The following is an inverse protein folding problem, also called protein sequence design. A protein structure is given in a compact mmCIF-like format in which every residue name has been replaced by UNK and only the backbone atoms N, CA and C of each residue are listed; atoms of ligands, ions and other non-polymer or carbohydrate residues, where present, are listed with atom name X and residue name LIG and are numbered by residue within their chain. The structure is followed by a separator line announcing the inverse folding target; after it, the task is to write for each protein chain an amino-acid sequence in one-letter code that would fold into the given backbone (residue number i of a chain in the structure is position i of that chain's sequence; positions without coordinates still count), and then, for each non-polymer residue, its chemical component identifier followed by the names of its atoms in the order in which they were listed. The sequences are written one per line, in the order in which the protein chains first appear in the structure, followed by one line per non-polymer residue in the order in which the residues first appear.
data_IF_572986124971
#
_entry.id   IF_572986124971
#
_cell.length_a   1.000
_cell.length_b   1.000
_cell.length_c   1.000
_cell.angle_alpha   90.00
_cell.angle_beta   90.00
_cell.angle_gamma   90.00
#
_symmetry.space_group_name_H-M   'P 1'
#
loop_
_entity.id
_entity.type
_entity.pdbx_description
1 polymer ?
#
# COMPACT_ATOMS: atom_id res chain seq x y z
N UNK A 1 -0.52 -14.54 -9.59
CA UNK A 1 0.01 -14.11 -7.77
C UNK A 1 0.02 -12.96 -8.05
N UNK A 2 -0.48 -11.80 -7.04
CA UNK A 2 0.35 -10.32 -7.00
C UNK A 2 1.34 -10.04 -6.61
N UNK A 3 2.09 -9.47 -7.08
CA UNK A 3 3.20 -9.05 -7.02
C UNK A 3 3.43 -8.22 -5.49
N UNK A 4 3.84 -8.91 -4.41
CA UNK A 4 4.06 -8.67 -3.11
C UNK A 4 5.14 -7.50 -3.02
N UNK A 5 4.78 -6.02 -2.93
CA UNK A 5 5.95 -5.48 -2.80
C UNK A 5 6.23 -4.74 -1.12
N UNK A 6 7.40 -4.84 -0.38
CA UNK A 6 8.06 -3.98 0.41
C UNK A 6 9.03 -3.55 0.80
N UNK A 7 8.79 -2.17 1.49
CA UNK A 7 9.42 -1.12 0.68
C UNK A 7 9.94 -0.50 2.09
N UNK A 8 11.15 -0.61 2.32
CA UNK A 8 11.55 0.40 3.48
C UNK A 8 11.62 1.21 3.33
N UNK A 9 11.14 2.64 4.13
CA UNK A 9 11.39 3.96 3.97
C UNK A 9 13.00 3.97 5.24
N UNK A 10 13.90 4.56 4.56
CA UNK A 10 14.84 5.36 5.71
C UNK A 10 15.84 6.01 4.50
N UNK A 11 15.12 6.85 4.34
CA UNK A 11 15.34 8.17 3.15
C UNK A 11 14.84 9.54 3.53
N UNK A 12 15.36 10.88 3.01
CA UNK A 12 14.73 11.48 2.85
C UNK A 12 12.76 11.30 2.25
N UNK A 13 11.83 12.47 2.45
CA UNK A 13 11.04 11.92 2.19
C UNK A 13 10.35 12.26 0.67
N UNK A 14 11.49 13.75 0.37
CA UNK A 14 11.24 13.77 -1.65
C UNK A 14 11.84 12.51 -2.00
N UNK A 15 12.99 11.50 -1.40
CA UNK A 15 13.39 10.89 -2.46
C UNK A 15 12.53 9.52 -2.37
N UNK A 16 11.85 9.20 -1.19
CA UNK A 16 10.62 8.16 -1.17
C UNK A 16 9.84 8.38 -1.71
N UNK A 17 9.05 9.26 -1.74
CA UNK A 17 7.88 10.01 -2.72
C UNK A 17 7.80 9.54 -4.10
N UNK A 18 9.47 10.40 -4.39
CA UNK A 18 10.07 9.95 -5.99
C UNK A 18 10.51 7.98 -6.32
N UNK A 19 10.51 7.13 -5.28
CA UNK A 19 10.59 6.14 -6.07
C UNK A 19 9.54 5.66 -5.99
N UNK A 20 8.40 5.74 -5.21
CA UNK A 20 6.89 5.58 -5.24
C UNK A 20 6.46 6.13 -6.24
N UNK A 21 6.89 7.20 -6.89
CA UNK A 21 5.85 7.73 -7.98
C UNK A 21 6.46 6.99 -9.65
N UNK A 22 8.48 6.98 -9.14
CA UNK A 22 8.33 5.86 -10.23
C UNK A 22 7.90 4.66 -10.42
N UNK A 23 8.06 3.43 -9.15
CA UNK A 23 7.14 2.63 -9.14
C UNK A 23 5.82 2.52 -9.41
N UNK A 24 5.26 3.56 -9.01
CA UNK A 24 3.38 3.62 -10.03
C UNK A 24 3.71 4.25 -11.21
N UNK A 25 4.77 4.56 -11.97
CA UNK A 25 4.68 4.83 -13.67
C UNK A 25 5.40 3.52 -13.67
N UNK A 26 6.21 2.63 -13.37
CA UNK A 26 7.09 1.63 -13.92
C UNK A 26 5.59 0.18 -13.65
N UNK A 27 4.27 0.32 -12.84
CA UNK A 27 3.52 -0.96 -12.95
C UNK A 27 2.68 0.01 -14.06
N UNK A 28 2.11 1.27 -13.96
CA UNK A 28 1.35 1.74 -15.69
C UNK A 28 2.01 1.34 -16.83
N UNK A 29 3.07 1.86 -16.89
CA UNK A 29 4.05 0.75 -18.27
C UNK A 29 3.84 -0.35 -18.33
N UNK A 30 4.67 -1.22 -17.33
CA UNK A 30 4.02 -2.79 -17.55
C UNK A 30 2.51 -3.32 -17.90
N UNK A 31 1.74 -2.51 -17.21
CA UNK A 31 0.15 -2.67 -17.37
C UNK A 31 0.16 -2.45 -18.84
N UNK A 32 0.35 -1.04 -19.25
CA UNK A 32 0.00 -0.40 -20.50
C UNK A 32 0.58 -1.77 -21.84
N UNK A 33 1.93 -2.27 -21.38
CA UNK A 33 2.84 -3.39 -22.58
C UNK A 33 2.05 -4.43 -22.42
N UNK A 34 1.25 -4.66 -21.16
CA UNK A 34 0.42 -5.74 -20.71
C UNK A 34 -0.71 -5.85 -21.70
N UNK A 35 -1.45 -5.00 -21.65
CA UNK A 35 -2.62 -4.73 -22.35
C UNK A 35 -2.53 -4.58 -23.77
N UNK A 36 -1.23 -4.30 -24.44
CA UNK A 36 -1.00 -4.42 -25.73
C UNK A 36 -0.63 -5.72 -26.34
N UNK A 37 -0.12 -7.10 -25.30
CA UNK A 37 0.66 -8.29 -25.45
C UNK A 37 -1.33 -8.76 -25.36
N UNK A 38 -1.94 -8.66 -24.56
CA UNK A 38 -3.43 -9.24 -24.40
C UNK A 38 -3.91 -9.18 -25.49
N UNK A 39 -3.97 -7.92 -26.38
CA UNK A 39 -4.09 -7.68 -27.98
C UNK A 39 -3.54 -8.93 -28.94
N UNK A 40 -2.63 -9.26 -28.50
CA UNK A 40 -1.93 -10.69 -29.81
C UNK A 40 -2.58 -11.64 -29.73
N UNK A 41 -3.38 -12.17 -28.54
CA UNK A 41 -3.92 -13.00 -28.39
C UNK A 41 -5.17 -13.41 -29.36
N UNK A 42 -5.98 -12.91 -29.51
CA UNK A 42 -7.13 -12.86 -30.69
C UNK A 42 -6.28 -13.10 -31.85
N UNK A 43 -5.41 -12.15 -32.24
CA UNK A 43 -4.49 -12.29 -33.50
C UNK A 43 -3.99 -13.87 -33.90
N UNK A 44 -3.24 -13.96 -32.79
CA UNK A 44 -3.15 -15.86 -32.80
C UNK A 44 -4.30 -16.83 -33.06
N UNK A 45 -4.82 -16.42 -32.36
CA UNK A 45 -6.39 -17.18 -32.58
C UNK A 45 -7.04 -17.55 -34.30
N UNK A 46 -6.84 -15.71 -34.58
CA UNK A 46 -7.15 -16.09 -36.04
C UNK A 46 -6.24 -16.54 -37.10
N UNK A 47 -5.40 -15.72 -36.86
CA UNK A 47 -3.90 -16.82 -37.48
C UNK A 47 -4.32 -18.24 -37.68
N UNK A 48 -4.10 -18.42 -36.16
CA UNK A 48 -4.48 -20.42 -36.08
C UNK A 48 -5.88 -20.93 -37.08
N UNK A 49 -6.74 -19.63 -36.70
CA UNK A 49 -7.80 -20.28 -37.43
C UNK A 49 -7.71 -20.24 -39.40
N UNK A 50 -7.07 -19.23 -39.65
CA UNK A 50 -7.55 -18.87 -41.22
C UNK A 50 -6.22 -20.24 -41.38
N UNK A 51 -4.90 -20.61 -41.25
CA UNK A 51 -4.26 -21.91 -41.54
C UNK A 51 -4.95 -23.02 -41.44
N UNK A 52 -5.62 -23.40 -40.52
CA UNK A 52 -6.92 -24.27 -40.75
C UNK A 52 -7.49 -24.26 -41.88
N UNK A 53 -8.12 -23.22 -42.18
CA UNK A 53 -9.34 -23.09 -43.60
C UNK A 53 -8.46 -23.07 -44.51
N UNK A 54 -6.63 -22.94 -44.84
CA UNK A 54 -6.50 -23.11 -46.09
C UNK A 54 -5.70 -24.17 -46.28
N UNK A 55 -5.89 -25.03 -44.95
CA UNK A 55 -5.20 -26.86 -45.38
C UNK A 55 -7.09 -27.33 -45.85
N UNK A 56 -7.77 -26.93 -45.39
CA UNK A 56 -9.25 -27.26 -46.16
C UNK A 56 -9.52 -27.20 -47.57
N UNK A 57 -9.30 -25.59 -47.71
CA UNK A 57 -9.66 -25.02 -49.35
C UNK A 57 -8.24 -25.49 -50.46
N UNK A 58 -7.20 -26.14 -49.91
CA UNK A 58 -6.38 -26.48 -50.88
C UNK A 58 -6.06 -28.31 -51.23
N UNK A 59 -6.01 -28.43 -52.16
CA UNK A 59 -5.60 -30.12 -52.66
C UNK A 59 -4.40 -30.88 -51.29
N UNK A 60 -3.58 -30.00 -51.05
CA UNK A 60 -2.06 -30.09 -50.59
C UNK A 60 -3.13 -30.90 -49.30
N UNK A 61 -2.74 -32.80 -49.76
CA UNK A 61 -3.14 -33.31 -48.35
C UNK A 61 -2.02 -33.81 -47.33
N UNK A 62 -0.83 -33.03 -47.21
CA UNK A 62 -0.23 -33.15 -46.24
C UNK A 62 -0.09 -32.55 -44.60
N UNK A 63 -1.11 -31.75 -44.23
CA UNK A 63 -2.23 -31.31 -43.05
C UNK A 63 -0.56 -30.70 -42.51
N UNK A 64 0.16 -29.75 -42.95
CA UNK A 64 1.33 -28.90 -42.89
C UNK A 64 0.71 -27.65 -41.89
N UNK A 65 -0.38 -27.11 -42.77
CA UNK A 65 -0.91 -26.09 -42.34
C UNK A 65 -2.02 -26.06 -41.24
N UNK A 66 -2.37 -27.22 -41.22
CA UNK A 66 -3.49 -27.66 -39.43
C UNK A 66 -2.56 -27.68 -38.76
N UNK A 67 -0.90 -28.22 -38.42
CA UNK A 67 -0.01 -28.73 -37.59
C UNK A 67 0.41 -27.13 -37.07
N UNK A 68 0.44 -25.98 -37.72
CA UNK A 68 0.86 -24.63 -38.01
C UNK A 68 -0.11 -24.14 -37.16
N UNK A 69 -1.10 -24.17 -37.21
CA UNK A 69 -2.73 -23.36 -36.87
C UNK A 69 -2.58 -23.97 -35.15
N UNK A 70 -2.50 -25.18 -35.36
CA UNK A 70 -1.92 -25.30 -33.89
C UNK A 70 -1.08 -24.66 -32.65
N UNK A 71 0.10 -24.72 -33.39
CA UNK A 71 1.86 -24.61 -32.84
C UNK A 71 0.87 -22.88 -32.28
N UNK A 72 0.10 -21.82 -32.91
CA UNK A 72 -0.10 -20.31 -32.71
C UNK A 72 -0.84 -21.00 -31.38
N UNK A 73 -2.31 -21.87 -31.30
CA UNK A 73 -3.15 -21.85 -30.36
C UNK A 73 -2.38 -22.11 -29.10
N UNK A 74 -1.02 -23.18 -28.93
CA UNK A 74 -0.58 -23.52 -28.06
C UNK A 74 0.82 -22.55 -27.30
N UNK A 75 0.99 -21.92 -28.27
CA UNK A 75 1.47 -20.35 -28.43
C UNK A 75 0.56 -19.23 -27.67
N UNK A 76 -0.31 -19.37 -28.02
CA UNK A 76 -1.30 -18.41 -27.33
C UNK A 76 -1.61 -18.74 -26.09
N UNK A 77 -2.02 -19.45 -25.70
CA UNK A 77 -2.30 -20.22 -24.84
C UNK A 77 -1.22 -20.21 -23.59
N UNK A 78 0.17 -20.59 -24.18
CA UNK A 78 0.99 -20.31 -23.58
C UNK A 78 1.77 -19.25 -22.65
N UNK A 79 1.42 -17.98 -23.72
CA UNK A 79 1.63 -16.84 -23.49
C UNK A 79 0.50 -16.15 -22.60
N UNK A 80 -0.78 -16.83 -22.77
CA UNK A 80 -1.93 -16.23 -21.66
C UNK A 80 -1.25 -16.84 -20.30
N UNK A 81 -0.72 -17.95 -20.38
CA UNK A 81 -0.70 -18.69 -18.74
C UNK A 81 0.71 -17.87 -18.11
N UNK A 82 1.49 -17.76 -19.15
CA UNK A 82 2.49 -16.48 -19.37
C UNK A 82 2.05 -15.32 -18.50
N UNK A 83 1.26 -14.64 -19.29
CA UNK A 83 0.57 -13.69 -18.78
C UNK A 83 0.22 -13.16 -17.41
N UNK A 84 -1.10 -14.37 -17.06
CA UNK A 84 -1.57 -14.71 -16.12
C UNK A 84 -0.63 -15.09 -14.50
N UNK A 85 0.51 -15.80 -14.85
CA UNK A 85 1.26 -15.52 -13.54
C UNK A 85 2.17 -14.29 -13.55
N UNK A 86 2.20 -13.36 -14.57
CA UNK A 86 3.15 -12.42 -14.12
C UNK A 86 2.66 -11.40 -13.80
N UNK A 87 1.52 -11.25 -13.57
CA UNK A 87 0.48 -10.02 -13.51
C UNK A 87 0.92 -9.32 -12.09
N UNK A 88 1.70 -8.42 -12.29
CA UNK A 88 1.96 -7.14 -11.31
C UNK A 88 1.05 -6.20 -10.90
N UNK A 89 0.32 -6.22 -10.08
CA UNK A 89 -0.37 -5.45 -9.06
C UNK A 89 -0.08 -5.26 -7.74
N UNK A 90 -0.29 -3.76 -7.65
CA UNK A 90 -0.08 -2.97 -6.65
C UNK A 90 -1.68 -2.87 -5.92
N UNK A 91 -1.88 -2.84 -4.64
CA UNK A 91 -2.96 -2.41 -4.01
C UNK A 91 -2.91 -1.38 -3.98
N UNK A 92 -3.66 -0.83 -4.99
CA UNK A 92 -4.07 1.24 -5.17
C UNK A 92 -4.44 1.67 -3.96
N UNK A 93 -5.16 1.37 -2.82
CA UNK A 93 -5.59 1.70 -1.94
C UNK A 93 -4.44 1.93 -0.84
N UNK A 94 -3.64 1.52 -0.49
CA UNK A 94 -3.03 1.54 0.65
C UNK A 94 -1.82 2.00 0.23
N UNK A 95 -1.44 1.97 -1.04
CA UNK A 95 -0.25 2.51 -2.08
C UNK A 95 -0.16 4.27 -1.83
N UNK A 96 -1.86 4.58 -2.47
CA UNK A 96 -1.95 5.78 -3.09
C UNK A 96 -2.38 6.50 -1.43
N UNK A 97 -2.99 5.93 -0.12
CA UNK A 97 -2.89 6.37 1.30
C UNK A 97 -1.62 7.20 1.39
N UNK A 98 -0.42 6.05 1.53
CA UNK A 98 0.86 6.17 2.12
C UNK A 98 1.40 7.21 1.16
N UNK A 99 1.01 6.74 0.20
CA UNK A 99 2.22 8.13 -1.12
C UNK A 99 1.03 9.54 -0.33
N UNK A 100 0.53 9.91 -0.18
CA UNK A 100 -0.51 11.15 -0.40
C UNK A 100 0.06 11.71 1.40
N UNK A 101 -0.07 10.70 2.48
CA UNK A 101 0.43 10.95 3.97
C UNK A 101 1.93 11.40 3.71
N UNK A 102 2.70 10.95 3.26
CA UNK A 102 4.30 11.28 3.10
C UNK A 102 4.21 12.21 2.15
N UNK A 103 3.57 12.70 1.18
CA UNK A 103 3.45 13.53 0.15
C UNK A 103 3.28 15.01 1.09
N UNK A 104 2.44 14.91 1.61
CA UNK A 104 1.57 15.67 2.66
C UNK A 104 2.47 16.26 3.80
N UNK A 105 2.96 15.09 4.54
CA UNK A 105 3.96 15.38 5.93
C UNK A 105 5.58 15.68 5.25
N UNK A 106 6.16 15.67 4.21
CA UNK A 106 7.17 15.47 3.86
C UNK A 106 7.50 17.69 3.59
N UNK A 107 7.14 18.12 3.65
CA UNK A 107 6.99 19.92 3.78
C UNK A 107 7.42 20.16 5.35
N UNK A 108 6.76 19.12 6.08
CA UNK A 108 7.10 19.54 7.98
C UNK A 108 7.89 18.56 7.92
N UNK A 109 8.52 17.78 7.65
CA UNK A 109 9.62 17.44 7.96
C UNK A 109 11.08 18.42 7.87
N UNK A 110 11.98 18.08 9.62
CA UNK A 110 13.07 18.93 9.52
C UNK A 110 13.80 18.65 8.47
N UNK A 111 14.42 19.78 8.14
CA UNK A 111 15.40 19.98 6.74
C UNK A 111 16.27 18.88 6.74
N UNK A 112 17.10 17.88 8.00
CA UNK A 112 17.92 17.42 7.69
C UNK A 112 17.39 15.94 8.44
N UNK A 113 15.93 15.89 8.47
CA UNK A 113 15.17 14.91 8.99
C UNK A 113 14.66 13.66 7.91
N UNK A 114 15.15 12.67 8.37
CA UNK A 114 15.19 11.45 7.73
C UNK A 114 13.27 10.91 8.19
N UNK A 115 13.31 10.20 7.02
CA UNK A 115 11.45 9.42 7.47
C UNK A 115 12.11 7.73 7.63
N UNK A 116 11.48 7.00 8.44
CA UNK A 116 12.00 5.93 8.70
C UNK A 116 10.93 4.94 9.28
N UNK A 117 10.79 3.39 8.78
CA UNK A 117 9.69 2.60 8.80
C UNK A 117 10.09 1.90 7.51
N UNK A 118 8.43 1.29 6.88
CA UNK A 118 8.35 0.53 6.15
C UNK A 118 6.70 0.60 5.44
N UNK A 119 6.58 -0.07 3.88
CA UNK A 119 5.62 0.08 3.50
C UNK A 119 5.22 -1.24 3.14
N UNK A 120 4.22 -2.10 3.77
CA UNK A 120 4.52 -3.81 3.25
C UNK A 120 2.59 -3.57 2.59
N UNK A 121 2.92 -3.77 1.13
CA UNK A 121 1.72 -4.02 -0.16
C UNK A 121 1.87 -5.69 0.07
N UNK A 122 2.38 -6.78 0.68
CA UNK A 122 2.18 -8.13 0.64
C UNK A 122 0.78 -8.87 1.23
N UNK A 123 -0.31 -7.78 1.40
CA UNK A 123 -1.14 -8.47 2.18
C UNK A 123 -1.51 -9.01 3.44
N UNK A 124 -2.92 -9.09 4.04
CA UNK A 124 -3.11 -9.65 5.63
C UNK A 124 -2.83 -10.38 6.05
N UNK A 125 -3.55 -11.36 4.52
CA UNK A 125 -3.16 -13.17 4.63
C UNK A 125 -2.08 -14.06 4.69
N UNK A 126 -1.00 -13.26 5.14
CA UNK A 126 0.21 -14.14 5.19
C UNK A 126 0.48 -14.60 6.68
N UNK A 127 1.05 -16.10 6.57
CA UNK A 127 1.03 -16.60 7.58
C UNK A 127 2.35 -15.76 8.77
N UNK A 128 3.39 -15.42 8.14
CA UNK A 128 3.88 -14.12 8.81
C UNK A 128 3.07 -13.17 9.88
N UNK A 129 1.58 -12.84 9.46
CA UNK A 129 0.75 -11.77 10.04
C UNK A 129 -0.29 -12.36 10.97
N UNK A 130 -0.06 -14.21 11.19
CA UNK A 130 -1.19 -14.82 11.78
C UNK A 130 -0.58 -14.22 13.59
N UNK A 131 -1.56 -13.32 13.79
CA UNK A 131 -1.46 -12.94 15.50
C UNK A 131 -2.15 -13.98 16.23
N UNK A 132 -3.01 -15.19 16.13
CA UNK A 132 -3.76 -16.00 16.65
C UNK A 132 -4.92 -17.06 15.77
N UNK A 133 -4.87 -18.47 16.25
CA UNK A 133 -5.58 -19.23 16.17
C UNK A 133 -6.41 -19.60 16.61
N UNK A 134 -7.58 -20.12 16.32
CA UNK A 134 -8.43 -20.32 17.46
C UNK A 134 -9.60 -21.42 16.31
N UNK A 135 -10.50 -21.85 17.71
CA UNK A 135 -11.58 -22.74 17.11
C UNK A 135 -12.75 -21.97 17.09
N UNK A 136 -13.89 -22.26 16.29
CA UNK A 136 -15.58 -22.04 16.66
C UNK A 136 -16.03 -23.01 17.63
N UNK A 137 -17.43 -22.67 18.07
CA UNK A 137 -18.30 -23.97 18.53
C UNK A 137 -18.25 -25.13 18.17
N UNK A 138 -18.40 -24.69 16.61
CA UNK A 138 -18.58 -26.05 15.78
C UNK A 138 -16.95 -26.69 15.45
N UNK A 139 -16.19 -26.15 15.97
CA UNK A 139 -14.88 -26.60 16.23
C UNK A 139 -14.05 -26.67 14.75
N UNK A 140 -14.04 -25.50 14.02
CA UNK A 140 -13.68 -25.42 12.53
C UNK A 140 -12.74 -24.44 13.23
N UNK A 141 -11.14 -24.41 12.32
CA UNK A 141 -10.38 -23.30 12.11
C UNK A 141 -10.41 -21.82 12.14
N UNK A 142 -10.09 -20.65 12.78
CA UNK A 142 -10.53 -19.45 12.41
C UNK A 142 -9.06 -18.57 12.63
N UNK A 143 -8.56 -18.10 11.71
CA UNK A 143 -7.60 -17.61 12.18
C UNK A 143 -7.50 -15.42 12.38
N UNK A 144 -6.95 -14.96 12.97
CA UNK A 144 -6.94 -13.73 13.16
C UNK A 144 -5.52 -13.14 12.63
N UNK A 145 -5.25 -12.32 11.67
CA UNK A 145 -4.41 -11.73 11.51
C UNK A 145 -4.33 -10.10 11.25
N UNK A 146 -2.91 -9.92 11.69
CA UNK A 146 -2.46 -8.52 12.18
C UNK A 146 -1.78 -7.68 11.29
N UNK A 147 -1.94 -7.40 9.96
CA UNK A 147 -0.56 -6.11 9.13
C UNK A 147 -1.01 -4.76 9.49
N UNK A 148 0.44 -4.95 9.89
CA UNK A 148 0.87 -3.36 10.22
C UNK A 148 1.53 -3.09 8.85
N UNK A 149 0.50 -2.51 7.64
CA UNK A 149 0.85 -2.36 6.27
C UNK A 149 1.74 -1.31 5.88
N UNK A 150 1.55 0.25 6.82
CA UNK A 150 2.05 1.10 6.90
C UNK A 150 2.38 1.02 8.48
N UNK A 151 4.26 2.04 8.70
CA UNK A 151 4.53 2.30 9.33
C UNK A 151 5.73 2.96 9.33
N UNK A 152 5.39 4.11 10.00
CA UNK A 152 6.57 5.92 9.44
C UNK A 152 7.04 6.50 11.20
N UNK A 153 7.91 6.44 10.88
CA UNK A 153 8.32 7.74 11.88
C UNK A 153 9.80 8.63 11.54
N UNK A 154 9.14 10.04 11.68
CA UNK A 154 9.29 11.22 10.99
C UNK A 154 10.12 11.87 12.62
N UNK A 155 10.79 13.13 12.30
CA UNK A 155 11.29 14.38 12.74
C UNK A 155 10.97 15.05 12.14
N UNK A 156 10.03 16.09 13.06
CA UNK A 156 8.98 17.30 12.51
C UNK A 156 10.05 18.46 12.52
N UNK A 157 9.71 19.35 11.31
CA UNK A 157 10.65 20.73 12.03
C UNK A 157 11.09 21.43 12.78
N UNK A 158 9.80 21.57 13.92
CA UNK A 158 9.66 22.07 15.31
C UNK A 158 10.35 20.81 16.29
N UNK A 159 11.12 20.25 16.21
CA UNK A 159 11.81 19.26 16.64
C UNK A 159 11.03 18.11 17.17
N UNK A 160 9.36 18.01 17.05
CA UNK A 160 8.52 16.99 17.70
C UNK A 160 8.88 15.71 16.48
N UNK A 161 8.19 14.46 17.45
CA UNK A 161 8.81 12.76 16.82
C UNK A 161 7.28 12.39 16.56
N UNK A 162 7.14 12.27 15.50
CA UNK A 162 5.21 11.76 14.74
C UNK A 162 5.99 10.59 14.51
N UNK A 163 4.99 9.42 15.33
CA UNK A 163 5.33 7.81 15.02
C UNK A 163 3.96 7.58 14.68
N UNK A 164 3.85 7.10 13.31
CA UNK A 164 2.36 6.72 12.68
C UNK A 164 2.52 4.97 12.45
N UNK A 165 1.34 4.54 12.32
CA UNK A 165 1.21 2.97 12.52
C UNK A 165 -0.21 2.72 11.78
N UNK A 166 -0.68 2.54 10.35
CA UNK A 166 -1.89 1.52 9.98
C UNK A 166 -1.61 -0.04 10.42
N UNK A 167 -2.65 0.12 10.74
CA UNK A 167 -2.66 -1.48 11.04
C UNK A 167 -4.52 -2.27 9.97
N UNK A 168 -4.28 -3.20 9.57
CA UNK A 168 -5.12 -3.86 9.15
C UNK A 168 -5.51 -5.32 10.01
N UNK A 169 -6.67 -5.27 10.61
CA UNK A 169 -6.88 -6.67 11.57
C UNK A 169 -8.19 -7.45 10.52
N UNK A 170 -7.79 -8.82 10.56
CA UNK A 170 -8.50 -9.69 9.63
C UNK A 170 -9.24 -10.72 10.57
N UNK A 171 -10.39 -10.96 10.67
CA UNK A 171 -10.79 -12.38 10.68
C UNK A 171 -11.27 -12.98 9.91
N UNK A 172 -10.70 -14.31 9.78
CA UNK A 172 -11.04 -15.53 8.53
C UNK A 172 -11.63 -16.67 9.09
N UNK A 173 -12.52 -17.42 8.33
CA UNK A 173 -13.15 -18.42 8.86
C UNK A 173 -13.47 -19.17 7.81
N UNK A 174 -12.94 -21.04 7.75
CA UNK A 174 -13.25 -21.25 6.51
C UNK A 174 -13.10 -20.79 5.00
N UNK A 175 -12.12 -19.81 4.59
CA UNK A 175 -11.86 -19.28 3.76
C UNK A 175 -12.49 -18.06 3.51
N UNK A 176 -13.41 -17.24 4.29
CA UNK A 176 -13.79 -16.12 3.98
C UNK A 176 -13.74 -15.52 5.14
N UNK A 177 -13.89 -14.17 4.40
CA UNK A 177 -13.65 -13.27 5.31
C UNK A 177 -14.36 -12.61 6.60
N UNK A 178 -14.59 -12.93 7.37
CA UNK A 178 -15.91 -13.01 8.43
C UNK A 178 -15.76 -11.42 8.88
N UNK A 179 -14.81 -10.61 9.45
CA UNK A 179 -14.27 -9.29 10.15
C UNK A 179 -13.04 -9.08 9.40
N UNK A 180 -13.38 -7.31 8.86
CA UNK A 180 -11.69 -6.82 8.71
C UNK A 180 -11.93 -4.96 9.72
N UNK A 181 -10.97 -4.62 10.19
CA UNK A 181 -11.45 -3.43 10.75
C UNK A 181 -9.77 -3.16 10.82
N UNK A 182 -9.77 -1.54 10.18
CA UNK A 182 -8.49 -0.78 10.35
C UNK A 182 -8.39 0.11 11.19
N UNK A 183 -7.18 0.00 12.09
CA UNK A 183 -6.91 0.52 12.85
C UNK A 183 -5.68 1.84 12.63
N UNK A 184 -5.58 2.69 13.51
CA UNK A 184 -4.95 4.00 12.69
C UNK A 184 -4.24 4.22 14.73
N UNK A 185 -2.99 4.11 14.52
CA UNK A 185 -2.13 4.07 15.89
C UNK A 185 -0.86 5.75 15.14
N UNK A 186 -1.34 6.75 15.82
CA UNK A 186 -0.66 7.84 16.18
C UNK A 186 0.61 8.29 17.39
N UNK A 187 1.39 8.35 17.31
CA UNK A 187 2.09 8.95 18.61
C UNK A 187 3.06 9.98 18.17
N UNK A 188 2.72 10.77 18.86
CA UNK A 188 3.18 12.70 18.63
C UNK A 188 3.88 12.43 20.35
N UNK A 189 5.33 12.93 19.65
CA UNK A 189 6.12 13.27 21.15
C UNK A 189 7.07 14.34 21.01
N UNK A 190 6.29 15.32 22.05
CA UNK A 190 6.23 17.03 21.44
C UNK A 190 7.40 17.52 22.58
N UNK A 191 8.51 18.60 21.42
CA UNK A 191 9.00 18.84 22.18
C UNK A 191 8.71 20.11 23.21
N UNK A 192 9.30 19.76 24.58
CA UNK A 192 8.79 20.67 25.75
C UNK A 192 9.07 21.85 25.70
N UNK A 193 10.31 22.09 24.96
CA UNK A 193 10.91 22.96 24.94
C UNK A 193 10.24 24.75 24.07
N UNK A 194 9.39 23.88 23.39
CA UNK A 194 8.35 25.03 22.21
C UNK A 194 7.20 24.74 22.42
N UNK A 195 6.30 23.46 23.30
CA UNK A 195 5.23 23.53 23.25
C UNK A 195 4.67 22.95 24.09
N UNK A 196 3.46 23.23 24.55
CA UNK A 196 2.98 23.11 26.15
C UNK A 196 1.24 22.20 25.53
N UNK A 197 0.93 21.04 25.75
CA UNK A 197 -0.04 20.39 25.95
C UNK A 197 -1.38 20.91 26.25
N UNK A 198 -2.19 21.88 25.82
CA UNK A 198 -3.26 22.35 26.19
C UNK A 198 -4.63 21.88 26.27
N UNK A 199 -5.43 23.01 26.55
CA UNK A 199 -6.88 22.14 26.09
C UNK A 199 -6.95 22.29 25.11
N UNK A 200 -7.78 21.27 24.16
CA UNK A 200 -8.34 21.57 22.55
C UNK A 200 -9.36 20.34 22.52
N UNK A 201 -9.32 20.67 21.36
CA UNK A 201 -10.34 19.44 20.69
C UNK A 201 -10.30 18.16 20.86
N UNK A 202 -11.62 17.72 21.93
CA UNK A 202 -11.45 15.88 21.83
C UNK A 202 -11.68 15.40 20.81
N UNK A 203 -10.43 14.82 20.39
CA UNK A 203 -10.12 13.70 19.78
C UNK A 203 -10.77 12.15 19.89
N UNK A 204 -11.26 11.21 19.42
CA UNK A 204 -11.83 10.02 19.82
C UNK A 204 -10.53 9.27 19.96
N UNK A 205 -10.00 8.56 21.31
CA UNK A 205 -8.88 7.46 21.38
C UNK A 205 -7.85 8.15 21.64
N UNK A 206 -7.84 9.72 21.53
CA UNK A 206 -6.37 10.20 22.39
C UNK A 206 -6.50 9.97 23.81
N UNK A 207 -5.20 9.72 23.94
CA UNK A 207 -4.60 9.89 25.40
C UNK A 207 -3.65 10.42 25.76
N UNK A 208 -3.45 11.31 26.72
CA UNK A 208 -2.45 12.51 26.51
C UNK A 208 -1.73 11.58 27.96
N UNK A 209 -0.30 11.30 27.92
CA UNK A 209 0.49 11.17 28.81
C UNK A 209 1.96 12.19 29.13
N UNK A 210 2.19 13.30 30.25
CA UNK A 210 3.28 14.23 30.31
C UNK A 210 3.33 14.50 28.87
N UNK A 211 4.46 14.89 27.98
CA UNK A 211 4.62 14.96 26.50
C UNK A 211 4.35 14.37 25.23
N UNK A 212 3.57 13.33 25.31
CA UNK A 212 3.22 11.99 24.68
C UNK A 212 1.47 12.45 24.18
N UNK A 213 1.66 12.78 23.42
CA UNK A 213 0.16 12.91 22.28
C UNK A 213 -0.11 11.36 21.67
N UNK A 214 -1.36 10.27 22.36
CA UNK A 214 -1.31 8.97 21.53
C UNK A 214 -2.64 8.94 20.96
N UNK A 215 -2.78 8.73 19.76
CA UNK A 215 -4.03 8.59 19.48
C UNK A 215 -4.27 7.14 18.51
N UNK A 216 -5.95 6.64 19.19
CA UNK A 216 -5.95 4.99 18.47
C UNK A 216 -7.37 5.16 17.81
N UNK A 217 -7.66 4.86 16.82
CA UNK A 217 -8.41 4.82 16.38
C UNK A 217 -8.66 3.51 15.64
N UNK A 218 -9.97 3.16 15.55
CA UNK A 218 -10.49 1.94 15.02
C UNK A 218 -11.56 2.00 14.27
N UNK A 219 -11.79 1.56 13.01
CA UNK A 219 -12.90 1.61 12.34
C UNK A 219 -13.16 0.50 11.33
N UNK A 220 -14.31 0.27 10.53
CA UNK A 220 -14.61 -0.82 9.68
C UNK A 220 -14.12 -0.84 8.51
N UNK A 221 -14.03 0.28 7.72
CA UNK A 221 -13.92 1.58 6.63
C UNK A 221 -12.32 1.29 6.18
N UNK A 222 -11.37 1.34 5.51
CA UNK A 222 -10.26 1.43 5.39
C UNK A 222 -9.97 3.28 5.84
N UNK A 223 -8.82 3.80 6.02
CA UNK A 223 -8.61 5.21 6.01
C UNK A 223 -8.34 5.84 4.78
N UNK A 224 -8.76 6.64 4.69
CA UNK A 224 -8.25 7.49 3.58
C UNK A 224 -7.35 8.63 4.60
N UNK A 225 -6.41 8.99 3.23
CA UNK A 225 -5.39 10.19 3.20
C UNK A 225 -5.85 11.04 4.69
N UNK A 226 -6.60 11.87 3.67
CA UNK A 226 -7.48 12.91 3.95
C UNK A 226 -8.05 12.95 5.89
N UNK A 227 -8.39 11.53 6.13
CA UNK A 227 -8.88 11.50 7.40
C UNK A 227 -7.49 10.86 8.40
N UNK A 228 -6.60 10.75 7.97
CA UNK A 228 -5.37 10.06 8.83
C UNK A 228 -4.44 11.77 9.14
N UNK A 229 -4.53 12.73 7.60
CA UNK A 229 -4.23 14.25 8.06
C UNK A 229 -4.42 14.77 8.99
N UNK A 230 -6.77 15.07 9.13
CA UNK A 230 -7.08 15.82 9.72
C UNK A 230 -7.31 15.32 11.30
N UNK A 231 -7.00 14.03 11.38
CA UNK A 231 -6.60 12.91 13.04
C UNK A 231 -5.35 14.00 13.37
N UNK A 232 -4.63 13.51 12.47
CA UNK A 232 -3.15 14.68 13.04
C UNK A 232 -3.01 15.89 13.23
N UNK A 233 -3.87 16.66 12.35
CA UNK A 233 -3.97 18.32 12.59
C UNK A 233 -4.83 18.70 13.65
N UNK A 234 -5.67 17.80 13.81
CA UNK A 234 -6.35 17.92 15.36
C UNK A 234 -5.38 17.75 16.40
N UNK A 235 -4.63 16.71 16.29
CA UNK A 235 -3.53 16.12 17.38
C UNK A 235 -2.31 17.61 17.21
N UNK A 236 -2.61 18.11 16.30
CA UNK A 236 -1.52 19.00 16.18
C UNK A 236 -1.46 20.44 17.17
N UNK A 237 -3.22 20.54 16.62
CA UNK A 237 -3.98 21.55 17.39
C UNK A 237 -4.25 21.69 18.28
N UNK A 238 -3.70 20.19 19.39
CA UNK A 238 -3.93 20.70 20.70
C UNK A 238 -2.38 21.17 21.56
N UNK A 239 -1.20 21.76 20.38
CA UNK A 239 -0.38 22.44 21.04
C UNK A 239 -0.33 23.73 21.32
N UNK A 240 0.23 24.00 21.97
CA UNK A 240 0.18 25.71 22.30
C UNK A 240 1.47 25.81 22.17
N UNK A 241 2.18 27.04 21.64
CA UNK A 241 3.56 27.46 21.99
C UNK A 241 3.57 27.98 22.90
N UNK A 242 4.60 27.38 23.37
CA UNK A 242 4.93 28.46 24.98
C UNK A 242 5.63 29.68 24.67
N UNK A 243 4.72 30.62 25.59
CA UNK A 243 5.28 32.28 25.26
C UNK A 243 6.88 32.77 25.68
N UNK A 244 7.69 33.62 24.71
CA UNK A 244 8.53 33.35 24.92
C UNK A 244 9.70 32.75 24.32
N UNK A 245 9.52 31.65 23.26
CA UNK A 245 10.43 30.87 22.71
C UNK A 245 10.04 31.16 20.77
N UNK A 246 10.83 32.05 20.49
CA UNK A 246 11.06 31.64 19.54
C UNK A 246 10.69 30.33 18.61
N UNK A 247 10.20 30.33 17.21
CA UNK A 247 10.23 29.20 16.19
C UNK A 247 11.95 29.47 16.11
N UNK A 248 13.13 28.56 16.19
CA UNK A 248 14.24 28.33 16.00
C UNK A 248 14.23 29.34 14.46
N UNK A 249 14.95 30.11 13.96
CA UNK A 249 14.75 30.98 13.18
C UNK A 249 15.55 30.04 11.90
N UNK A 250 15.00 30.07 10.52
CA UNK A 250 15.37 28.99 9.60
C UNK A 250 16.53 28.96 9.45
N UNK A 251 17.95 28.44 9.73
CA UNK A 251 19.05 28.83 9.72
C UNK A 251 19.46 28.77 7.98
N UNK A 252 19.24 30.06 7.09
CA UNK A 252 19.61 30.26 6.26
C UNK A 252 19.88 29.10 5.22
N UNK A 253 19.09 29.61 3.71
CA UNK A 253 19.25 28.54 2.73
C UNK A 253 20.61 28.27 2.07
#
# INVERSE_FOLDING_TARGET
MAAKAYLSLNARPRAIVQVMDQMAADVRRARRQWSGLFLLLPVLGIVGLLFIMIDQATPYSGGGFTWMGFLFWVGGVGLLIWLLVRRVSLPKEQFGVAREVLFTLRDDVSRRGRVTGWLDLTGPRQHSKLARTGRTRSGRAKYYYRDPWFQVKIKLADGNLLRLTLIERIKVKKGYVAARRHQLKARLVVNPGLYEIGPGRRLPGLEVQDHILSLQVQQSRPFSAQEILGLLKGMYGRLQMRPGHELPADPSA
#
